data_IF_560846759115
#
_entry.id   IF_560846759115
#
_cell.length_a   1.000
_cell.length_b   1.000
_cell.length_c   1.000
_cell.angle_alpha   90.00
_cell.angle_beta   90.00
_cell.angle_gamma   90.00
#
_symmetry.space_group_name_H-M   'P 1'
#
loop_
_entity.id
_entity.type
_entity.pdbx_description
1 polymer ?
#
# COMPACT_ATOMS: atom_id res chain seq x y z
N UNK A 1 5.11 -5.54 -26.41
CA UNK A 1 5.26 -5.43 -24.87
C UNK A 1 6.03 -4.04 -24.61
N UNK A 2 5.63 -3.23 -23.79
CA UNK A 2 6.11 -2.18 -23.84
C UNK A 2 7.03 -2.14 -22.03
N UNK A 3 8.04 -1.97 -21.68
CA UNK A 3 8.04 -1.65 -19.87
C UNK A 3 8.06 -0.33 -19.50
N UNK A 4 7.03 -0.09 -18.00
CA UNK A 4 6.69 0.67 -17.50
C UNK A 4 8.10 1.63 -17.05
N UNK A 5 7.99 2.71 -18.20
CA UNK A 5 9.23 3.79 -17.21
C UNK A 5 9.21 4.30 -15.55
N UNK A 6 10.48 4.21 -15.12
CA UNK A 6 10.44 4.80 -13.61
C UNK A 6 9.75 6.18 -13.94
N UNK A 7 8.85 6.88 -13.15
CA UNK A 7 8.18 8.04 -13.01
C UNK A 7 9.46 8.54 -12.20
N UNK A 8 9.25 8.16 -11.04
CA UNK A 8 9.77 8.93 -9.77
C UNK A 8 10.40 7.59 -8.98
N UNK A 9 11.75 8.10 -8.32
CA UNK A 9 11.88 7.25 -7.43
C UNK A 9 11.74 7.87 -5.94
N UNK A 10 11.83 7.62 -4.39
CA UNK A 10 11.58 8.24 -3.65
C UNK A 10 11.46 7.49 -2.15
N UNK A 11 12.30 7.79 -1.06
CA UNK A 11 12.63 7.63 0.18
C UNK A 11 11.17 7.04 0.82
N UNK A 12 11.14 6.83 1.62
CA UNK A 12 9.84 6.86 2.73
C UNK A 12 10.54 8.07 4.11
N UNK A 13 9.58 8.91 4.12
CA UNK A 13 9.95 9.60 5.52
C UNK A 13 9.68 9.32 6.46
N UNK A 14 10.47 9.37 7.83
CA UNK A 14 9.82 9.52 9.41
C UNK A 14 8.43 9.94 8.98
N UNK A 15 8.02 9.25 9.70
CA UNK A 15 6.45 10.55 10.28
C UNK A 15 5.60 9.70 11.67
N UNK A 16 5.08 10.42 12.38
CA UNK A 16 4.41 9.94 13.47
C UNK A 16 2.49 10.06 13.00
N UNK A 17 2.16 9.14 13.86
CA UNK A 17 0.83 8.91 13.69
C UNK A 17 -0.37 8.47 14.53
N UNK A 18 -1.51 8.81 15.02
CA UNK A 18 -1.83 7.66 16.09
C UNK A 18 -1.67 8.86 17.55
N UNK A 19 -2.04 7.74 18.26
CA UNK A 19 -1.33 8.42 19.55
C UNK A 19 0.27 8.52 19.91
N UNK A 20 1.62 8.30 18.97
CA UNK A 20 2.69 8.48 18.74
C UNK A 20 3.01 7.19 18.40
N UNK A 21 2.36 6.73 17.28
CA UNK A 21 2.92 5.65 16.50
C UNK A 21 4.05 6.23 15.42
N UNK A 22 5.14 5.37 15.65
CA UNK A 22 6.09 5.86 14.73
C UNK A 22 6.17 5.34 13.60
N UNK A 23 6.28 5.45 12.56
CA UNK A 23 6.05 5.34 10.57
C UNK A 23 7.08 5.48 10.10
N UNK A 24 6.90 4.89 8.76
CA UNK A 24 7.10 5.48 7.45
C UNK A 24 6.72 5.75 6.50
N UNK A 25 6.09 6.99 6.14
CA UNK A 25 5.45 7.45 5.12
C UNK A 25 5.98 7.61 3.73
N UNK A 26 5.60 6.35 2.77
CA UNK A 26 5.73 6.60 1.52
C UNK A 26 5.23 7.56 0.59
N UNK A 27 3.82 7.99 0.59
CA UNK A 27 3.10 8.81 0.12
C UNK A 27 1.98 9.27 1.01
N UNK A 28 1.37 10.90 0.88
CA UNK A 28 0.09 11.03 1.49
C UNK A 28 -0.15 12.39 1.04
N UNK A 29 -0.71 13.06 1.92
CA UNK A 29 -1.84 14.59 1.78
C UNK A 29 -1.10 15.26 0.89
N UNK A 30 0.04 15.59 0.03
CA UNK A 30 0.75 16.88 -0.38
C UNK A 30 0.25 16.46 -1.89
N UNK A 31 0.08 15.64 -2.50
CA UNK A 31 0.22 14.86 -3.50
C UNK A 31 -1.08 13.60 -4.12
N UNK A 32 -2.29 14.04 -3.86
CA UNK A 32 -3.19 12.53 -3.38
C UNK A 32 -3.79 12.30 -5.08
N UNK A 33 -3.32 13.34 -5.90
CA UNK A 33 -3.37 12.62 -7.38
C UNK A 33 -2.03 11.76 -8.03
N UNK A 34 -1.53 11.79 -7.30
CA UNK A 34 0.32 11.55 -7.96
C UNK A 34 0.32 9.66 -7.81
N UNK A 35 -0.77 9.26 -6.95
CA UNK A 35 -0.99 8.00 -7.24
C UNK A 35 -2.37 7.46 -7.10
N UNK A 36 -3.02 8.50 -7.50
CA UNK A 36 -4.69 7.78 -7.91
C UNK A 36 -4.90 6.19 -8.21
N UNK A 37 -5.78 5.17 -7.69
CA UNK A 37 -6.61 6.06 -6.86
C UNK A 37 -6.16 5.56 -5.40
N UNK A 38 -5.02 5.55 -4.99
CA UNK A 38 -4.06 5.57 -4.10
C UNK A 38 -3.84 6.53 -2.96
N UNK A 39 -4.45 6.84 -1.69
CA UNK A 39 -4.27 7.99 -1.33
C UNK A 39 -2.65 8.20 -0.28
N UNK A 40 -2.08 7.11 0.25
CA UNK A 40 -1.27 6.96 1.50
C UNK A 40 -0.72 5.77 1.54
N UNK A 41 0.43 5.26 1.88
CA UNK A 41 1.43 4.46 1.91
C UNK A 41 2.12 4.71 3.39
N UNK A 42 1.36 4.05 4.79
CA UNK A 42 2.83 3.82 6.06
C UNK A 42 3.03 2.30 5.74
N UNK A 43 4.64 2.75 6.18
CA UNK A 43 4.97 1.20 6.76
C UNK A 43 5.38 1.97 7.92
N UNK A 44 4.36 0.94 8.85
CA UNK A 44 4.76 1.14 10.47
C UNK A 44 5.43 -0.56 11.03
N UNK A 45 6.58 -0.79 10.28
CA UNK A 45 7.38 -1.75 10.79
C UNK A 45 8.41 -1.40 11.97
N UNK A 46 8.20 -1.63 12.84
CA UNK A 46 9.16 -0.82 14.21
C UNK A 46 9.47 -2.20 15.19
N UNK A 47 10.58 -2.32 15.83
CA UNK A 47 11.35 -2.87 16.46
C UNK A 47 11.31 -2.54 18.36
N UNK A 48 10.69 -1.88 17.94
CA UNK A 48 10.58 -0.76 19.63
C UNK A 48 9.43 -0.24 19.90
N UNK A 49 8.53 -1.59 21.00
CA UNK A 49 7.09 -1.63 21.59
C UNK A 49 6.87 -0.13 21.94
N UNK A 50 8.04 0.93 22.21
CA UNK A 50 7.71 2.12 22.67
C UNK A 50 7.15 3.24 21.55
N UNK A 51 7.33 2.61 20.54
CA UNK A 51 7.54 3.19 19.51
C UNK A 51 6.08 2.91 18.48
N UNK A 52 5.37 1.78 18.98
CA UNK A 52 3.84 1.31 18.78
C UNK A 52 2.60 1.51 19.17
N UNK A 53 3.01 0.82 20.62
CA UNK A 53 1.68 0.43 21.16
C UNK A 53 1.15 1.08 21.95
N UNK A 54 1.49 2.76 21.59
CA UNK A 54 0.22 3.56 21.79
C UNK A 54 -1.07 3.63 20.76
N UNK A 55 -0.72 2.76 19.52
CA UNK A 55 -1.83 2.47 18.73
C UNK A 55 -2.32 3.94 17.87
N UNK A 56 -3.59 3.50 17.44
CA UNK A 56 -4.47 4.78 17.00
C UNK A 56 -5.97 4.53 17.83
N UNK A 57 -5.78 4.78 18.35
CA UNK A 57 -6.94 5.18 19.15
C UNK A 57 -8.14 5.37 18.68
N UNK A 58 -9.92 5.02 18.58
CA UNK A 58 -11.00 5.86 18.23
C UNK A 58 -11.02 6.85 17.05
N UNK A 59 -10.99 6.82 16.12
CA UNK A 59 -11.25 8.47 15.25
C UNK A 59 -12.02 7.10 14.03
N UNK A 60 -12.60 8.36 13.42
CA UNK A 60 -13.08 8.27 12.16
C UNK A 60 -12.46 8.26 10.92
N UNK A 61 -13.51 7.55 10.36
CA UNK A 61 -13.05 7.51 8.50
C UNK A 61 -13.99 7.95 7.66
N UNK A 62 -14.01 8.76 6.81
CA UNK A 62 -15.43 8.52 5.45
C UNK A 62 -14.76 8.70 4.33
N UNK A 63 -15.43 8.09 3.15
CA UNK A 63 -15.24 8.56 1.93
C UNK A 63 -13.98 7.57 1.52
N UNK A 64 -13.50 6.61 1.89
CA UNK A 64 -12.05 6.11 2.01
C UNK A 64 -12.36 4.14 1.78
N UNK A 65 -11.28 3.65 1.42
CA UNK A 65 -10.99 2.16 2.18
C UNK A 65 -9.45 2.32 2.93
N UNK A 66 -9.48 1.17 3.84
CA UNK A 66 -7.98 1.45 4.19
C UNK A 66 -7.80 -0.08 4.65
N UNK A 67 -6.70 0.13 3.85
CA UNK A 67 -5.61 -1.77 3.70
C UNK A 67 -4.67 -2.15 5.12
N UNK A 68 -5.08 -2.62 5.60
CA UNK A 68 -4.03 -2.69 6.95
C UNK A 68 -3.46 -4.47 6.38
N UNK A 69 -2.00 -4.09 6.08
CA UNK A 69 -1.13 -5.54 6.28
C UNK A 69 -0.06 -5.97 6.93
N UNK A 70 -0.71 -6.98 7.77
CA UNK A 70 0.48 -7.58 9.06
C UNK A 70 1.14 -8.59 8.68
N UNK A 71 2.71 -8.02 8.42
CA UNK A 71 3.78 -9.16 8.33
C UNK A 71 3.83 -9.73 9.45
N UNK A 72 4.09 -9.02 10.60
CA UNK A 72 4.80 -9.87 12.26
C UNK A 72 3.71 -9.03 13.07
N UNK A 73 3.83 -9.56 14.37
CA UNK A 73 2.98 -8.86 14.97
C UNK A 73 1.37 -9.26 15.08
N UNK A 74 0.63 -8.52 16.14
CA UNK A 74 -0.83 -8.99 15.68
C UNK A 74 -1.03 -7.09 16.32
N UNK A 75 -2.40 -7.21 15.77
CA UNK A 75 -3.21 -6.05 15.64
C UNK A 75 -4.50 -5.96 16.20
N UNK A 76 -5.10 -5.58 17.45
CA UNK A 76 -6.74 -5.32 17.61
C UNK A 76 -7.49 -4.55 16.99
N UNK A 77 -8.42 -4.44 16.27
CA UNK A 77 -9.29 -3.92 15.93
C UNK A 77 -10.40 -3.68 16.83
N UNK A 78 -11.57 -2.97 16.50
CA UNK A 78 -12.69 -2.51 16.52
C UNK A 78 -13.49 -1.62 16.37
N UNK A 79 -14.64 -1.44 16.27
CA UNK A 79 -15.49 -0.48 15.10
C UNK A 79 -16.78 -0.13 15.95
N UNK A 80 -17.28 1.03 15.47
CA UNK A 80 -18.72 1.50 16.12
C UNK A 80 -19.69 0.52 15.82
N UNK A 81 -19.87 -0.06 14.56
CA UNK A 81 -20.80 -1.38 14.30
C UNK A 81 -20.54 -2.63 15.28
N UNK A 82 -19.95 -2.35 16.08
CA UNK A 82 -19.95 -3.71 16.75
C UNK A 82 -18.60 -5.00 16.59
N UNK A 83 -17.98 -4.99 15.31
CA UNK A 83 -16.89 -5.96 15.18
C UNK A 83 -15.75 -5.88 15.86
N UNK A 84 -15.31 -6.67 16.18
CA UNK A 84 -14.26 -6.69 16.92
C UNK A 84 -13.17 -8.20 16.33
N UNK A 85 -11.79 -7.84 16.22
CA UNK A 85 -11.21 -8.99 15.73
C UNK A 85 -9.79 -8.60 16.08
N UNK A 86 -8.73 -9.55 15.11
CA UNK A 86 -7.57 -9.71 15.52
C UNK A 86 -6.86 -10.05 14.67
N UNK A 87 -5.74 -9.07 13.79
CA UNK A 87 -5.18 -9.16 12.30
C UNK A 87 -3.89 -9.75 13.12
N UNK A 88 -3.04 -11.02 12.89
CA UNK A 88 -2.11 -11.84 12.82
C UNK A 88 -1.03 -11.53 11.64
N UNK A 89 0.07 -12.11 11.86
CA UNK A 89 1.41 -11.50 10.72
C UNK A 89 1.09 -12.95 9.70
N UNK A 90 0.86 -12.16 8.45
CA UNK A 90 0.39 -12.47 7.25
C UNK A 90 -1.43 -11.92 6.65
N UNK A 91 -1.98 -11.88 8.04
CA UNK A 91 -3.87 -11.23 7.78
C UNK A 91 -3.55 -10.09 6.50
N UNK A 92 -5.07 -9.73 6.22
CA UNK A 92 -4.97 -8.58 5.46
C UNK A 92 -6.31 -8.13 6.30
N UNK A 93 -6.91 -6.39 6.57
CA UNK A 93 -7.97 -6.12 6.52
C UNK A 93 -7.90 -5.31 5.44
N UNK A 94 -9.22 -5.34 4.68
CA UNK A 94 -9.87 -4.42 3.83
C UNK A 94 -10.96 -3.93 4.13
N UNK A 95 -11.24 -3.10 4.79
CA UNK A 95 -12.27 -1.63 5.41
C UNK A 95 -12.50 -0.60 4.07
N UNK A 96 -14.23 -1.16 3.71
CA UNK A 96 -14.55 0.53 3.33
C UNK A 96 -15.26 1.36 4.34
N UNK A 97 -14.54 2.26 4.05
CA UNK A 97 -14.92 3.16 5.29
C UNK A 97 -16.21 4.24 4.90
N UNK A 98 -16.77 4.34 3.42
CA UNK A 98 -17.80 4.95 2.73
C UNK A 98 -18.35 5.60 3.70
N UNK A 99 -19.76 5.85 4.10
CA UNK A 99 -20.63 6.83 4.49
C UNK A 99 -20.14 7.39 6.34
N UNK A 100 -19.18 6.42 6.37
CA UNK A 100 -18.73 6.38 7.71
C UNK A 100 -18.15 5.62 9.02
N UNK A 101 -17.44 5.86 9.70
CA UNK A 101 -17.30 4.61 10.77
C UNK A 101 -16.10 4.86 11.80
N UNK A 102 -16.55 4.71 13.42
CA UNK A 102 -15.48 5.14 13.94
C UNK A 102 -14.70 3.28 14.57
N UNK A 103 -13.07 3.57 14.33
CA UNK A 103 -12.79 2.67 15.10
C UNK A 103 -11.70 3.14 15.45
N UNK A 104 -10.82 1.81 15.95
CA UNK A 104 -9.53 1.74 17.00
C UNK A 104 -8.39 0.38 16.45
N UNK A 105 -7.33 0.84 16.11
CA UNK A 105 -6.33 -0.24 16.20
C UNK A 105 -5.27 -0.17 16.76
N UNK A 106 -5.14 -1.60 17.72
CA UNK A 106 -4.21 -1.22 18.95
C UNK A 106 -3.34 -2.33 18.66
N UNK A 107 -1.94 -1.87 18.28
CA UNK A 107 -0.88 -3.25 17.85
C UNK A 107 -0.37 -3.79 19.08
N UNK A 108 -0.22 -4.90 19.06
CA UNK A 108 -0.08 -6.01 20.25
C UNK A 108 1.69 -6.19 20.55
N UNK A 109 1.90 -6.30 18.93
CA UNK A 109 3.60 -7.08 18.53
C UNK A 109 3.70 -8.58 18.38
N UNK A 110 4.88 -8.75 18.39
CA UNK A 110 5.03 -10.22 18.48
C UNK A 110 5.67 -10.32 19.98
N UNK A 111 6.05 -11.95 20.13
CA UNK A 111 7.08 -12.33 21.12
C UNK A 111 8.38 -11.71 21.47
N UNK A 112 8.73 -10.96 20.27
CA UNK A 112 10.33 -10.13 19.81
C UNK A 112 9.93 -9.00 20.39
N UNK A 113 8.63 -8.31 20.53
CA UNK A 113 8.67 -7.01 20.89
C UNK A 113 8.30 -5.98 18.96
N UNK A 114 8.36 -6.92 18.44
CA UNK A 114 8.03 -6.21 17.25
C UNK A 114 6.99 -5.87 16.35
N UNK A 115 6.31 -5.27 15.80
CA UNK A 115 5.20 -5.19 14.55
C UNK A 115 5.59 -4.63 13.35
N UNK A 116 5.08 -5.73 12.43
CA UNK A 116 5.45 -5.20 10.92
C UNK A 116 4.53 -5.18 10.27
N UNK A 117 3.74 -4.30 9.41
CA UNK A 117 3.19 -4.05 8.66
C UNK A 117 3.15 -3.02 7.77
N UNK A 118 1.54 -2.54 6.95
CA UNK A 118 1.79 -1.77 6.59
C UNK A 118 0.30 -1.12 6.01
N UNK A 119 0.07 -0.06 6.05
CA UNK A 119 -1.50 0.50 5.80
C UNK A 119 -1.54 1.47 4.54
N UNK A 120 -2.39 0.84 3.90
CA UNK A 120 -2.40 1.56 2.77
C UNK A 120 -3.68 2.46 2.39
N UNK A 121 -3.91 3.68 2.40
CA UNK A 121 -5.29 4.08 2.26
C UNK A 121 -5.65 4.19 -0.10
N UNK A 122 -6.98 3.79 -0.03
CA UNK A 122 -7.51 3.72 -1.91
C UNK A 122 -8.69 4.68 -1.48
N UNK A 123 -8.84 5.66 -2.47
CA UNK A 123 -9.77 6.63 -2.41
C UNK A 123 -11.54 5.62 -3.06
N UNK A 124 -12.66 6.52 -3.03
CA UNK A 124 -14.03 5.83 -3.47
C UNK A 124 -14.30 6.98 -4.45
N UNK A 125 -14.74 6.64 -5.70
CA UNK A 125 -15.25 7.27 -6.34
C UNK A 125 -16.48 7.99 -5.46
N UNK A 126 -16.85 9.39 -6.27
CA UNK A 126 -17.70 9.95 -5.72
C UNK A 126 -19.24 9.32 -5.42
N UNK A 127 -19.68 8.94 -6.39
CA UNK A 127 -20.36 7.64 -6.67
C UNK A 127 -20.68 6.97 -5.32
N UNK A 128 -19.88 6.51 -4.59
CA UNK A 128 -19.40 5.12 -3.76
C UNK A 128 -18.91 5.68 -2.03
N UNK A 129 -18.78 7.33 -2.07
CA UNK A 129 -18.27 7.56 -0.96
C UNK A 129 -19.23 7.41 0.29
N UNK A 130 -20.76 6.86 -0.29
CA UNK A 130 -21.78 7.42 1.27
C UNK A 130 -22.35 5.98 1.11
N UNK A 131 -21.68 4.74 0.78
CA UNK A 131 -21.91 3.34 0.80
C UNK A 131 -21.53 2.92 2.07
N UNK A 132 -22.61 1.84 2.39
CA UNK A 132 -22.53 1.30 3.65
C UNK A 132 -20.81 0.69 4.19
N UNK A 133 -20.56 1.16 5.28
CA UNK A 133 -19.33 0.40 5.79
C UNK A 133 -19.34 -0.78 5.51
N UNK A 134 -18.20 -1.84 5.36
CA UNK A 134 -17.96 -3.08 4.70
C UNK A 134 -16.43 -3.34 5.57
N UNK A 135 -16.26 -4.81 5.99
CA UNK A 135 -15.05 -5.25 6.01
C UNK A 135 -14.72 -6.57 5.54
N UNK A 136 -13.61 -6.84 4.96
CA UNK A 136 -13.13 -8.23 4.69
C UNK A 136 -11.73 -8.52 5.51
N UNK A 137 -12.12 -9.46 6.16
CA UNK A 137 -10.85 -9.87 7.06
C UNK A 137 -10.19 -11.23 6.17
N UNK A 138 -9.43 -11.02 6.30
CA UNK A 138 -8.43 -12.36 5.69
C UNK A 138 -7.44 -12.81 6.02
N UNK A 139 -7.44 -14.22 6.38
CA UNK A 139 -6.57 -14.95 7.20
C UNK A 139 -5.15 -15.27 5.90
N UNK A 140 -4.35 -15.13 6.52
CA UNK A 140 -3.10 -15.25 5.67
C UNK A 140 -2.85 -16.68 4.74
N UNK A 141 -3.87 -17.37 5.18
CA UNK A 141 -4.30 -18.99 4.73
C UNK A 141 -5.04 -18.91 3.14
N UNK A 142 -6.00 -17.88 3.69
CA UNK A 142 -6.60 -17.65 2.44
C UNK A 142 -6.21 -16.75 1.25
N UNK A 143 -4.72 -16.20 1.19
CA UNK A 143 -4.19 -15.40 0.24
C UNK A 143 -3.29 -16.48 -0.37
N UNK A 144 -3.83 -16.46 -1.66
CA UNK A 144 -2.72 -17.33 -2.71
C UNK A 144 -1.48 -16.81 -2.80
N UNK A 145 -0.53 -17.99 -2.50
CA UNK A 145 0.77 -17.68 -2.62
C UNK A 145 1.11 -18.57 -4.13
N UNK A 146 2.03 -18.02 -5.64
CA UNK A 146 1.89 -18.69 -6.53
C UNK A 146 3.89 -18.66 -6.39
N UNK A 147 4.34 -19.96 -6.30
CA UNK A 147 5.88 -20.01 -6.44
C UNK A 147 6.18 -20.48 -8.21
N UNK A 148 6.90 -19.47 -8.57
CA UNK A 148 7.47 -19.70 -9.65
C UNK A 148 8.73 -20.36 -10.31
N UNK A 149 9.14 -20.85 -11.66
CA UNK A 149 10.14 -21.73 -11.63
C UNK A 149 11.63 -21.06 -11.41
N UNK A 150 11.45 -19.32 -11.72
CA UNK A 150 12.79 -18.41 -10.52
C UNK A 150 12.87 -18.51 -9.38
N UNK A 151 12.08 -19.08 -8.38
CA UNK A 151 11.70 -19.35 -7.22
C UNK A 151 11.31 -17.95 -6.65
N UNK A 152 10.48 -16.76 -7.46
CA UNK A 152 10.02 -15.83 -7.24
C UNK A 152 9.02 -16.08 -6.61
N UNK A 153 8.07 -15.62 -5.78
CA UNK A 153 6.83 -16.04 -4.76
C UNK A 153 5.89 -14.68 -5.01
N UNK A 154 4.62 -14.99 -5.00
CA UNK A 154 3.94 -13.64 -4.75
C UNK A 154 2.37 -14.28 -4.41
N UNK A 155 2.52 -13.58 -3.55
CA UNK A 155 1.16 -13.58 -2.77
C UNK A 155 0.09 -12.71 -3.45
N UNK A 156 -1.17 -13.12 -4.00
CA UNK A 156 -2.33 -12.16 -4.50
C UNK A 156 -3.15 -12.24 -3.25
N UNK A 157 -2.78 -10.59 -2.57
CA UNK A 157 -3.91 -9.77 -1.99
C UNK A 157 -5.34 -10.01 -2.18
N UNK A 158 -5.34 -8.81 -3.62
CA UNK A 158 -6.27 -8.00 -4.89
C UNK A 158 -6.01 -8.37 -6.02
N UNK A 159 -7.03 -8.84 -6.52
CA UNK A 159 -7.12 -9.02 -8.64
C UNK A 159 -6.59 -9.87 -9.02
N UNK A 160 -5.82 -10.27 -10.14
CA UNK A 160 -5.47 -11.03 -10.54
C UNK A 160 -4.17 -11.11 -11.04
N UNK A 161 -3.49 -12.55 -10.93
CA UNK A 161 -1.81 -12.40 -11.75
C UNK A 161 -2.24 -14.24 -12.29
N UNK A 162 -1.83 -14.31 -13.40
CA UNK A 162 -1.49 -15.71 -13.92
C UNK A 162 -2.90 -16.19 -13.60
N UNK A 163 -3.54 -15.53 -13.33
CA UNK A 163 -5.27 -16.54 -13.79
C UNK A 163 -5.67 -17.29 -12.38
N UNK A 164 -4.93 -16.56 -11.33
CA UNK A 164 -4.86 -16.93 -9.74
C UNK A 164 -5.81 -15.73 -9.44
N UNK A 165 -6.54 -15.22 -8.43
CA UNK A 165 -7.29 -14.55 -7.96
C UNK A 165 -6.91 -14.55 -6.69
N UNK A 166 -7.56 -13.23 -5.73
CA UNK A 166 -6.55 -12.97 -4.47
C UNK A 166 -8.02 -12.75 -4.24
N UNK A 167 -8.60 -13.07 -2.68
CA UNK A 167 -10.19 -13.41 -1.96
C UNK A 167 -10.47 -11.97 -1.60
N UNK A 168 -10.10 -10.85 -2.11
CA UNK A 168 -10.27 -9.47 -1.74
C UNK A 168 -11.44 -9.18 -3.21
N UNK A 169 -13.06 -8.72 -2.74
CA UNK A 169 -13.47 -8.73 -3.98
C UNK A 169 -14.41 -7.54 -3.63
N UNK A 170 -15.16 -7.02 -4.50
CA UNK A 170 -15.83 -5.63 -4.99
C UNK A 170 -15.57 -4.39 -4.79
N UNK A 171 -14.42 -4.20 -4.75
CA UNK A 171 -13.62 -2.97 -4.27
C UNK A 171 -13.39 -1.76 -5.49
N UNK A 172 -13.74 -0.56 -5.45
CA UNK A 172 -13.59 -0.01 -6.12
C UNK A 172 -12.31 0.28 -6.71
N UNK A 173 -12.21 0.87 -7.76
CA UNK A 173 -11.02 1.09 -8.91
C UNK A 173 -9.99 -0.06 -9.42
N UNK A 174 -10.72 -1.38 -9.06
CA UNK A 174 -10.23 -2.22 -9.62
C UNK A 174 -9.13 -2.63 -8.64
N UNK A 175 -8.37 -2.68 -7.89
CA UNK A 175 -6.85 -2.89 -7.35
C UNK A 175 -6.18 -4.11 -7.55
N UNK A 176 -5.42 -4.30 -7.76
CA UNK A 176 -4.33 -5.45 -7.70
C UNK A 176 -3.04 -4.96 -6.35
N UNK A 177 -3.16 -5.59 -5.74
CA UNK A 177 -2.07 -5.67 -4.19
C UNK A 177 -1.42 -6.86 -4.21
N UNK A 178 0.09 -6.80 -4.44
CA UNK A 178 0.57 -8.17 -4.26
C UNK A 178 1.88 -8.25 -3.55
N UNK A 179 2.22 -9.18 -2.73
CA UNK A 179 3.70 -9.27 -1.99
C UNK A 179 4.47 -10.22 -2.80
N UNK A 180 5.62 -9.31 -3.81
CA UNK A 180 6.60 -10.07 -4.30
C UNK A 180 7.94 -10.24 -3.58
N UNK A 181 8.41 -11.22 -3.55
CA UNK A 181 9.58 -11.75 -3.38
C UNK A 181 10.28 -12.55 -4.93
N UNK A 182 11.36 -11.10 -5.02
CA UNK A 182 12.14 -12.38 -5.46
C UNK A 182 13.35 -13.00 -5.61
N UNK A 183 14.15 -13.79 -5.70
CA UNK A 183 15.41 -14.40 -5.13
C UNK A 183 16.94 -13.51 -5.80
N UNK A 184 17.46 -13.88 -5.31
CA UNK A 184 19.05 -12.86 -5.34
C UNK A 184 19.50 -13.05 -6.82
N UNK A 185 19.94 -11.97 -7.36
CA UNK A 185 20.44 -12.30 -8.61
C UNK A 185 19.60 -12.42 -9.77
N UNK A 186 18.13 -12.46 -9.75
CA UNK A 186 17.33 -12.88 -10.71
C UNK A 186 16.45 -11.19 -11.60
N UNK A 187 17.10 -12.10 -12.62
CA UNK A 187 15.67 -10.92 -13.66
C UNK A 187 14.27 -11.34 -13.03
N UNK A 188 13.04 -10.39 -13.08
CA UNK A 188 11.80 -10.96 -12.86
C UNK A 188 10.91 -9.81 -13.90
N UNK A 189 9.74 -10.60 -14.31
CA UNK A 189 9.10 -9.43 -15.46
C UNK A 189 7.68 -9.70 -15.14
N UNK A 190 6.90 -8.33 -14.91
CA UNK A 190 5.34 -8.54 -14.00
C UNK A 190 4.95 -7.91 -14.87
N UNK A 191 3.91 -8.67 -15.55
CA UNK A 191 2.97 -7.89 -16.25
C UNK A 191 1.84 -6.91 -15.58
N UNK A 192 1.19 -5.74 -15.98
CA UNK A 192 0.46 -4.88 -14.91
C UNK A 192 -0.21 -4.02 -16.45
N UNK A 193 -1.51 -4.17 -16.09
CA UNK A 193 -2.43 -3.66 -17.52
C UNK A 193 -1.88 -1.83 -17.25
N UNK A 194 -1.80 -1.04 -18.58
CA UNK A 194 -1.23 -0.18 -18.88
C UNK A 194 -1.75 1.06 -18.58
N UNK A 195 -3.42 0.63 -18.61
CA UNK A 195 -4.41 1.74 -17.92
C UNK A 195 -4.14 2.04 -16.15
N UNK A 196 -3.64 1.45 -15.69
CA UNK A 196 -3.69 1.18 -14.06
C UNK A 196 -2.28 2.04 -13.58
N UNK A 197 -3.06 3.04 -12.47
CA UNK A 197 -1.59 3.50 -12.06
C UNK A 197 -0.79 2.53 -11.12
N UNK A 198 0.81 2.51 -11.47
CA UNK A 198 1.30 1.48 -10.36
C UNK A 198 2.14 1.81 -9.72
N UNK A 199 2.81 1.30 -8.51
CA UNK A 199 4.11 1.54 -7.82
C UNK A 199 4.33 0.52 -7.20
N UNK A 200 5.44 0.60 -6.89
CA UNK A 200 6.16 -0.64 -6.12
C UNK A 200 6.92 0.03 -4.74
N UNK A 201 6.77 -0.44 -3.65
CA UNK A 201 7.45 -0.40 -2.39
C UNK A 201 8.27 -1.28 -2.11
N UNK A 202 9.34 -1.33 -2.16
CA UNK A 202 10.61 -1.89 -1.34
C UNK A 202 10.72 -2.09 -0.07
N UNK A 203 10.87 -3.20 0.82
CA UNK A 203 10.53 -3.50 1.63
C UNK A 203 11.17 -4.44 2.36
N UNK A 204 12.24 -5.18 1.81
CA UNK A 204 13.19 -6.26 1.99
C UNK A 204 14.15 -6.21 0.69
N UNK A 205 15.50 -6.18 0.96
CA UNK A 205 16.97 -6.20 0.14
C UNK A 205 16.72 -4.94 -1.15
N UNK A 206 17.25 -5.18 -2.21
CA UNK A 206 17.11 -4.45 -3.42
C UNK A 206 17.28 -5.09 -4.55
N UNK A 207 16.34 -3.79 -5.25
CA UNK A 207 16.28 -3.98 -6.71
C UNK A 207 16.81 -3.17 -7.40
N UNK A 208 17.66 -3.05 -9.19
CA UNK A 208 17.30 -2.37 -9.82
C UNK A 208 16.18 -2.32 -10.98
N UNK A 209 15.18 -1.68 -11.37
CA UNK A 209 14.03 -1.58 -11.58
C UNK A 209 14.15 -0.70 -13.42
N UNK A 210 14.20 -1.86 -14.44
CA UNK A 210 14.60 -1.06 -15.72
C UNK A 210 13.95 0.13 -16.11
N UNK A 211 14.46 1.17 -16.71
CA UNK A 211 14.24 2.38 -17.29
C UNK A 211 13.54 1.60 -18.70
N UNK A 212 12.95 1.93 -19.05
CA UNK A 212 12.02 1.43 -19.97
C UNK A 212 12.24 2.12 -21.18
N UNK A 213 12.07 1.50 -22.50
CA UNK A 213 12.77 2.69 -24.28
C UNK A 213 12.80 3.39 -23.99
N UNK A 214 12.69 4.90 -23.25
CA UNK A 214 13.88 5.87 -23.43
C UNK A 214 15.55 5.33 -23.90
N UNK A 215 15.88 5.42 -25.00
CA UNK A 215 17.26 5.32 -25.01
C UNK A 215 18.03 5.56 -23.67
N UNK A 216 18.21 4.59 -22.80
CA UNK A 216 19.62 4.60 -22.26
C UNK A 216 20.56 5.64 -22.30
N UNK A 217 20.90 6.81 -21.52
CA UNK A 217 21.84 7.68 -22.05
C UNK A 217 23.29 7.16 -21.45
N UNK A 218 24.47 7.03 -22.26
CA UNK A 218 25.13 6.40 -22.10
C UNK A 218 25.65 6.00 -20.30
N UNK A 219 25.72 4.82 -20.47
CA UNK A 219 26.07 4.37 -18.95
C UNK A 219 27.56 4.99 -18.58
N UNK A 220 28.05 6.44 -18.53
CA UNK A 220 29.31 6.47 -17.54
C UNK A 220 29.85 5.61 -16.70
N UNK A 221 30.17 4.37 -17.35
CA UNK A 221 31.18 3.31 -16.95
C UNK A 221 32.48 4.13 -16.31
N UNK A 222 32.77 4.70 -14.77
CA UNK A 222 33.73 5.28 -14.19
C UNK A 222 34.88 3.94 -13.87
N UNK A 223 35.70 3.94 -14.73
CA UNK A 223 36.80 3.32 -13.94
C UNK A 223 37.66 3.76 -12.83
N UNK A 224 37.35 3.40 -12.13
CA UNK A 224 38.18 3.65 -10.69
C UNK A 224 39.25 2.53 -10.18
N UNK A 225 40.42 2.78 -10.35
CA UNK A 225 41.75 1.69 -10.42
C UNK A 225 41.83 -0.01 -10.90
N UNK A 226 41.06 0.50 -12.20
CA UNK A 226 41.34 -0.70 -13.00
C UNK A 226 39.96 -2.19 -12.78
N UNK A 227 38.75 -1.52 -12.10
CA UNK A 227 37.84 -2.36 -11.17
C UNK A 227 36.53 -1.78 -11.92
N UNK A 228 35.67 -2.45 -12.42
CA UNK A 228 34.52 -1.74 -13.42
C UNK A 228 33.59 -1.94 -12.19
N UNK A 229 33.29 -0.48 -11.96
CA UNK A 229 32.31 -0.11 -10.72
C UNK A 229 30.64 -0.01 -11.61
N UNK A 230 30.52 -1.50 -11.40
CA UNK A 230 29.02 -1.04 -12.13
C UNK A 230 28.53 -0.71 -11.05
N UNK A 231 27.71 0.51 -10.96
CA UNK A 231 27.16 1.22 -9.90
C UNK A 231 25.44 0.67 -10.56
N UNK A 232 25.10 -0.67 -10.10
CA UNK A 232 23.70 -0.88 -10.59
C UNK A 232 23.26 0.23 -9.51
N UNK A 233 22.27 0.78 -10.07
CA UNK A 233 21.24 1.80 -9.29
C UNK A 233 20.11 1.47 -8.15
N UNK A 234 20.44 0.81 -7.36
CA UNK A 234 19.44 -0.33 -6.76
C UNK A 234 19.01 0.65 -5.48
N UNK A 235 17.54 0.28 -5.77
CA UNK A 235 16.72 0.74 -5.26
C UNK A 235 16.78 0.01 -3.88
N UNK A 236 16.82 0.41 -2.42
CA UNK A 236 16.40 -0.72 -1.30
C UNK A 236 15.55 -0.37 -0.47
N UNK A 237 15.59 -0.71 0.93
CA UNK A 237 14.42 -0.80 2.06
C UNK A 237 13.99 0.49 1.81
N UNK A 238 12.49 0.42 2.08
CA UNK A 238 11.94 1.86 1.95
C UNK A 238 11.95 2.87 1.11
N UNK A 239 12.00 2.12 -0.05
CA UNK A 239 11.73 3.40 -1.40
C UNK A 239 10.73 2.96 -1.96
N UNK A 240 9.84 3.40 -2.56
CA UNK A 240 9.02 4.04 -3.47
C UNK A 240 9.47 3.87 -4.74
N UNK A 241 8.87 3.10 -5.81
CA UNK A 241 8.63 3.81 -7.18
C UNK A 241 7.81 3.64 -7.73
N UNK A 242 7.40 4.79 -8.20
CA UNK A 242 6.40 4.88 -9.24
C UNK A 242 6.63 4.79 -11.13
N UNK A 243 5.76 4.24 -11.58
CA UNK A 243 5.89 3.51 -12.98
C UNK A 243 4.94 4.95 -13.73
N UNK A 244 5.46 5.31 -15.53
CA UNK A 244 4.56 5.51 -16.10
C UNK A 244 3.43 4.66 -16.90
N UNK A 245 3.29 5.01 -17.96
CA UNK A 245 2.60 4.17 -18.63
C UNK A 245 3.01 2.23 -19.52
N UNK A 246 2.62 1.51 -19.65
CA UNK A 246 3.52 0.48 -19.89
C UNK A 246 2.91 -1.09 -19.36
N UNK A 247 3.18 -2.11 -20.13
CA UNK A 247 2.33 -3.32 -20.03
C UNK A 247 3.20 -4.28 -18.85
N UNK A 248 4.10 -3.98 -18.57
CA UNK A 248 4.85 -4.62 -17.77
C UNK A 248 6.24 -3.84 -16.89
N UNK A 249 6.27 -4.24 -15.83
CA UNK A 249 7.82 -3.98 -15.12
C UNK A 249 8.67 -4.93 -15.17
N UNK A 250 10.39 -4.37 -15.50
CA UNK A 250 11.31 -5.71 -15.02
C UNK A 250 11.95 -4.69 -14.20
N UNK A 251 12.80 -5.80 -13.63
CA UNK A 251 13.33 -5.75 -12.65
C UNK A 251 14.65 -6.63 -12.80
N UNK A 252 15.40 -6.06 -11.84
CA UNK A 252 16.87 -7.46 -11.76
C UNK A 252 17.38 -7.05 -9.62
N UNK A 253 17.03 -8.23 -9.40
CA UNK A 253 17.17 -8.16 -8.05
C UNK A 253 18.61 -8.20 -7.26
N UNK A 254 19.07 -7.54 -6.18
CA UNK A 254 20.44 -7.30 -5.82
C UNK A 254 20.65 -8.86 -5.14
N UNK A 255 22.36 -8.60 -4.31
CA UNK A 255 22.46 -9.87 -4.03
C UNK A 255 21.95 -10.90 -2.99
N UNK A 256 20.92 -10.26 -2.27
CA UNK A 256 20.26 -10.57 -1.20
C UNK A 256 18.50 -10.54 -1.20
N UNK A 257 18.51 -10.64 -2.70
CA UNK A 257 17.02 -10.49 -3.00
C UNK A 257 16.38 -9.48 -3.02
N UNK A 258 14.81 -9.13 -3.38
CA UNK A 258 13.83 -8.30 -3.19
C UNK A 258 12.64 -8.65 -2.71
N UNK A 259 12.02 -8.05 -1.89
CA UNK A 259 10.65 -8.28 -1.05
C UNK A 259 10.20 -6.77 -1.53
N UNK A 260 9.10 -6.64 -2.29
CA UNK A 260 8.04 -5.76 -2.44
C UNK A 260 6.62 -5.50 -2.94
N UNK A 261 5.54 -4.83 -2.27
CA UNK A 261 4.34 -4.22 -2.54
C UNK A 261 4.57 -4.24 -3.93
N UNK A 262 3.70 -4.57 -4.72
CA UNK A 262 3.39 -4.12 -6.08
C UNK A 262 1.76 -4.02 -5.80
N UNK A 263 1.41 -2.52 -6.44
CA UNK A 263 0.35 -2.36 -6.12
C UNK A 263 -0.40 -1.34 -7.31
N UNK A 264 -1.40 -1.47 -8.00
CA UNK A 264 -2.15 -0.76 -9.04
C UNK A 264 -3.42 -1.00 -9.13
N UNK A 265 -4.00 0.26 -9.71
CA UNK A 265 -5.59 0.64 -10.06
C UNK A 265 -5.83 1.56 -10.47
N UNK A 266 -7.29 1.32 -11.32
CA UNK A 266 -7.41 2.55 -12.38
C UNK A 266 -8.05 3.70 -11.41
N UNK A 267 -7.11 4.55 -12.21
CA UNK A 267 -7.40 6.03 -11.70
C UNK A 267 -8.49 6.43 -11.69
N UNK A 268 -9.25 7.07 -10.86
CA UNK A 268 -10.40 7.47 -10.52
C UNK A 268 -10.69 9.00 -11.58
N UNK A 269 -9.84 9.76 -11.09
CA UNK A 269 -9.38 11.37 -11.72
C UNK A 269 -10.16 12.28 -11.54
N UNK A 270 -10.89 12.05 -10.49
CA UNK A 270 -12.21 12.76 -9.47
C UNK A 270 -11.10 13.29 -8.48
N UNK A 271 -11.96 14.96 -8.42
CA UNK A 271 -11.86 16.01 -7.20
C UNK A 271 -11.26 15.28 -5.83
N UNK A 272 -10.41 15.65 -5.25
CA UNK A 272 -10.35 15.35 -3.99
C UNK A 272 -10.03 16.44 -2.74
N UNK A 273 -11.01 16.58 -2.13
CA UNK A 273 -11.62 17.45 -1.03
C UNK A 273 -10.78 16.49 0.48
N UNK A 274 -9.56 16.39 1.02
CA UNK A 274 -9.33 15.88 2.05
C UNK A 274 -8.52 16.37 3.70
N UNK A 275 -9.03 16.20 4.32
CA UNK A 275 -8.84 16.47 5.39
C UNK A 275 -8.47 15.54 7.14
N UNK A 276 -7.50 15.45 7.41
CA UNK A 276 -7.27 14.33 8.69
C UNK A 276 -8.10 13.08 8.00
N UNK A 277 -8.66 12.35 8.82
CA UNK A 277 -9.04 11.23 8.09
C UNK A 277 -10.68 10.91 7.30
N UNK A 278 -10.49 12.25 6.63
CA UNK A 278 -11.91 11.82 5.96
C UNK A 278 -11.79 12.74 4.53
N UNK A 279 -12.12 12.04 3.68
CA UNK A 279 -11.50 12.62 2.16
C UNK A 279 -13.33 11.79 0.98
N UNK A 280 -13.39 13.19 0.75
CA UNK A 280 -14.62 13.99 -0.39
C UNK A 280 -14.01 14.52 -1.54
N UNK A 281 -15.09 14.05 -2.68
CA UNK A 281 -14.64 15.06 -3.37
C UNK A 281 -15.01 16.81 -3.26
N UNK A 282 -15.86 17.12 -3.01
CA UNK A 282 -16.03 18.65 -2.43
C UNK A 282 -15.77 19.08 -0.81
N UNK A 283 -15.00 20.57 -1.11
CA UNK A 283 -14.78 20.87 0.40
C UNK A 283 -16.45 21.14 1.47
N UNK A 284 -17.18 21.55 0.39
CA UNK A 284 -18.83 21.22 0.99
C UNK A 284 -19.33 19.81 1.38
N UNK A 285 -18.63 18.74 0.48
CA UNK A 285 -18.74 17.49 1.65
C UNK A 285 -18.35 17.08 2.89
N UNK A 286 -17.04 17.65 2.61
CA UNK A 286 -16.32 17.69 3.49
C UNK A 286 -16.19 18.28 5.00
N UNK A 287 -17.16 19.65 4.82
CA UNK A 287 -18.06 20.29 6.00
C UNK A 287 -18.81 19.66 6.56
N UNK A 288 -19.64 19.16 5.94
CA UNK A 288 -20.79 18.55 6.23
C UNK A 288 -20.07 17.25 7.05
N UNK A 289 -19.42 16.47 6.67
CA UNK A 289 -18.69 14.97 6.74
C UNK A 289 -18.44 15.89 8.70
N UNK A 290 -17.47 16.52 8.81
CA UNK A 290 -17.60 17.44 10.18
C UNK A 290 -18.03 17.96 10.85
N UNK A 291 -19.07 18.59 10.06
CA UNK A 291 -20.36 19.00 11.01
C UNK A 291 -21.23 17.62 11.42
N UNK A 292 -21.49 16.20 10.63
CA UNK A 292 -22.00 15.45 10.79
C UNK A 292 -21.29 14.34 12.51
N UNK A 293 -19.95 14.67 12.10
CA UNK A 293 -19.38 14.32 13.13
C UNK A 293 -19.10 14.87 14.84
N UNK A 294 -19.54 16.39 14.69
CA UNK A 294 -19.65 17.35 15.74
C UNK A 294 -21.48 16.94 16.27
N UNK A 295 -22.00 16.82 15.23
CA UNK A 295 -23.57 16.68 15.78
C UNK A 295 -23.54 15.26 16.33
N UNK A 296 -23.26 14.03 16.18
CA UNK A 296 -23.19 12.67 16.82
C UNK A 296 -23.48 12.14 15.82
N UNK A 297 -24.08 12.24 14.27
CA UNK A 297 -24.93 12.00 13.10
C UNK A 297 -23.53 11.70 12.19
N UNK A 298 -22.52 11.20 12.17
CA UNK A 298 -21.48 10.81 11.15
C UNK A 298 -22.14 9.45 10.73
N UNK A 299 -22.55 8.25 11.60
CA UNK A 299 -22.29 6.68 12.12
C UNK A 299 -24.06 7.09 11.28
N UNK A 300 -23.96 6.66 9.58
CA UNK A 300 -25.46 6.73 9.41
C UNK A 300 -25.98 4.90 9.99
N UNK A 301 -27.16 5.21 9.34
CA UNK A 301 -28.08 3.84 9.92
C UNK A 301 -27.83 2.76 8.31
N UNK A 302 -27.29 1.67 8.86
CA UNK A 302 -27.30 0.97 7.69
C UNK A 302 -28.64 0.10 6.65
N UNK A 303 -28.49 0.62 5.19
CA UNK A 303 -29.42 0.52 4.36
C UNK A 303 -29.97 -1.01 3.75
#
# INVERSE_FOLDING_TARGET
MSFRPIKEKKSAQPFIEGAGVSLFRAFGFRDPEECDPFLMLDDFRNDDPEKFKAGFPWHPHRGIETITYVLDGTIEHQDSLGNKGILSGGDVQWMTAGSGILHQEMPLGNAKGQMHGFQLWANLPGSQKMVNPRYQDVSHSDIPLLEEDDGSKIKVVVGGYKGVNGPVDGIAADPQYFDVYVPPNTKKEISVDAYRNCFAYIFQGSANFAYSSKPMGVRIEKELNGEELNIRDLSGNRTLIRFDSGDSISLYSGENGVRFLLVSGKPIQEPVAWHGPIVMNTREELTQAFSDLRNGTFIKPLH
#
